data_IF_160107244509
#
_entry.id   IF_160107244509
#
_cell.length_a   1.000
_cell.length_b   1.000
_cell.length_c   1.000
_cell.angle_alpha   90.00
_cell.angle_beta   90.00
_cell.angle_gamma   90.00
#
_symmetry.space_group_name_H-M   'P 1'
#
loop_
_entity.id
_entity.type
_entity.pdbx_description
1 polymer ?
#
# COMPACT_ATOMS: atom_id res chain seq x y z
N UNK A 1 -12.14 8.34 8.11
CA UNK A 1 -12.73 8.08 6.91
C UNK A 1 -13.52 6.93 6.76
N UNK A 2 -14.69 7.04 6.33
CA UNK A 2 -15.57 5.70 6.23
C UNK A 2 -15.57 4.77 6.00
N UNK A 3 -15.87 3.73 6.90
CA UNK A 3 -15.45 1.73 5.81
C UNK A 3 -15.19 2.30 4.37
N UNK A 4 -16.68 2.05 3.79
CA UNK A 4 -17.04 2.43 2.87
C UNK A 4 -15.80 3.00 1.47
N UNK A 5 -15.48 4.54 1.68
CA UNK A 5 -14.66 5.14 1.71
C UNK A 5 -13.04 4.39 1.51
N UNK A 6 -12.86 4.13 2.46
CA UNK A 6 -11.42 3.32 2.51
C UNK A 6 -11.28 1.66 1.75
N UNK A 7 -12.21 0.72 2.18
CA UNK A 7 -12.29 -0.44 0.85
C UNK A 7 -12.23 0.34 -0.24
N UNK A 8 -13.16 1.16 -1.09
CA UNK A 8 -13.37 1.75 -2.20
C UNK A 8 -11.47 1.99 -2.80
N UNK A 9 -11.35 3.16 -2.30
CA UNK A 9 -9.85 4.02 -2.62
C UNK A 9 -8.23 2.96 -2.30
N UNK A 10 -8.56 1.90 -1.22
CA UNK A 10 -7.41 0.62 -0.83
C UNK A 10 -7.37 -0.33 -2.12
N UNK A 11 -8.43 -0.79 -1.96
CA UNK A 11 -8.74 -2.02 -3.00
C UNK A 11 -8.11 -1.59 -4.53
N UNK A 12 -8.55 -0.34 -4.64
CA UNK A 12 -8.42 0.38 -6.48
C UNK A 12 -6.80 0.65 -5.85
N UNK A 13 -5.86 1.39 -4.96
CA UNK A 13 -4.26 1.31 -4.79
C UNK A 13 -3.75 0.39 -5.07
N UNK A 14 -4.47 -0.76 -4.29
CA UNK A 14 -4.05 -2.26 -4.12
C UNK A 14 -3.85 -3.01 -5.65
N UNK A 15 -5.09 -2.83 -6.13
CA UNK A 15 -4.79 -3.68 -7.63
C UNK A 15 -4.00 -2.69 -8.71
N UNK A 16 -3.68 -1.28 -8.46
CA UNK A 16 -2.65 -0.54 -9.15
C UNK A 16 -1.18 -0.67 -8.72
N UNK A 17 -1.03 -1.17 -7.41
CA UNK A 17 0.69 -1.84 -7.58
C UNK A 17 1.16 -2.57 -8.16
N UNK A 18 -0.14 -4.01 -8.52
CA UNK A 18 0.06 -4.77 -9.62
C UNK A 18 0.01 -3.97 -10.90
N UNK A 19 -1.07 -3.41 -11.20
CA UNK A 19 -0.96 -2.62 -12.52
C UNK A 19 0.40 -1.92 -12.70
N UNK A 20 0.85 -0.83 -12.26
CA UNK A 20 1.89 -0.25 -12.18
C UNK A 20 3.52 -1.39 -12.54
N UNK A 21 3.36 -2.48 -11.92
CA UNK A 21 4.39 -3.51 -11.96
C UNK A 21 4.40 -4.42 -13.15
N UNK A 22 2.94 -4.79 -13.44
CA UNK A 22 3.36 -5.36 -14.78
C UNK A 22 3.17 -4.60 -16.14
N UNK A 23 2.95 -3.30 -15.82
CA UNK A 23 2.79 -2.53 -17.23
C UNK A 23 4.31 -2.31 -17.22
N UNK A 24 5.00 -1.99 -16.33
CA UNK A 24 6.60 -0.98 -16.78
C UNK A 24 7.12 -2.54 -16.85
N UNK A 25 6.94 -3.50 -16.58
CA UNK A 25 7.64 -4.96 -16.43
C UNK A 25 7.45 -5.20 -18.75
N UNK A 26 6.06 -5.16 -19.02
CA UNK A 26 5.78 -5.32 -20.30
C UNK A 26 6.71 -3.86 -21.30
N UNK A 27 7.10 -3.05 -20.68
CA UNK A 27 7.94 -2.60 -21.39
C UNK A 27 9.16 -2.66 -21.63
N UNK A 28 9.67 -3.65 -20.33
CA UNK A 28 11.00 -3.99 -20.67
C UNK A 28 11.75 -3.08 -19.38
N UNK A 29 11.00 -2.33 -18.21
CA UNK A 29 11.61 -1.47 -17.26
C UNK A 29 11.55 -2.42 -16.22
N UNK A 30 13.01 -2.21 -15.65
CA UNK A 30 13.43 -3.00 -13.97
C UNK A 30 12.12 -2.54 -13.40
N UNK A 31 11.62 -2.73 -12.35
CA UNK A 31 10.64 -3.15 -11.30
C UNK A 31 11.46 -3.24 -9.90
N UNK A 32 12.02 -2.68 -8.95
CA UNK A 32 12.37 -2.38 -7.89
C UNK A 32 13.62 -2.75 -7.73
N UNK A 33 14.46 -1.89 -7.24
CA UNK A 33 15.98 -1.99 -5.94
C UNK A 33 16.22 -3.40 -6.08
N UNK A 34 17.27 -4.19 -6.84
CA UNK A 34 17.80 -4.98 -6.58
C UNK A 34 19.48 -4.89 -5.65
N UNK A 35 18.89 -4.65 -4.19
CA UNK A 35 20.29 -5.22 -3.61
C UNK A 35 20.82 -6.40 -3.94
N UNK A 36 22.27 -6.53 -4.59
CA UNK A 36 23.35 -7.51 -5.42
C UNK A 36 22.69 -7.80 -6.98
N UNK A 37 22.37 -6.63 -7.85
CA UNK A 37 22.35 -6.34 -9.24
C UNK A 37 23.64 -6.22 -9.45
N UNK A 38 24.47 -6.98 -9.37
CA UNK A 38 25.92 -6.41 -9.74
C UNK A 38 25.85 -5.73 -11.05
N UNK A 39 26.54 -4.15 -11.28
CA UNK A 39 26.68 -3.70 -12.76
C UNK A 39 25.59 -2.65 -13.03
N UNK A 40 24.36 -2.24 -12.26
CA UNK A 40 23.82 -1.31 -12.83
C UNK A 40 24.21 -0.03 -12.00
N UNK A 41 25.30 0.58 -12.23
CA UNK A 41 25.98 2.24 -11.79
C UNK A 41 25.24 2.63 -12.57
N UNK A 42 24.62 3.25 -13.00
CA UNK A 42 24.52 4.59 -14.49
C UNK A 42 23.11 5.15 -14.12
N UNK A 43 22.73 6.30 -13.65
CA UNK A 43 22.04 7.26 -13.82
C UNK A 43 21.01 7.45 -13.12
N UNK A 44 19.84 6.88 -12.70
CA UNK A 44 18.84 7.04 -11.61
C UNK A 44 18.84 6.50 -10.36
N UNK A 45 18.19 6.78 -9.46
CA UNK A 45 18.64 6.62 -7.98
C UNK A 45 17.13 5.37 -7.59
N UNK A 46 15.96 5.93 -8.55
CA UNK A 46 14.89 5.46 -8.77
C UNK A 46 13.97 5.80 -10.33
N UNK A 47 13.68 4.34 -11.34
CA UNK A 47 13.10 4.46 -11.92
C UNK A 47 11.51 4.99 -12.02
N UNK A 48 11.07 5.39 -12.89
CA UNK A 48 9.71 5.42 -12.71
C UNK A 48 8.79 4.61 -12.49
N UNK A 49 8.58 3.74 -12.28
CA UNK A 49 7.96 2.60 -11.64
C UNK A 49 8.27 2.43 -10.36
N UNK A 50 9.23 2.72 -9.88
CA UNK A 50 9.34 2.80 -8.58
C UNK A 50 8.71 4.56 -8.14
N UNK A 51 8.67 5.14 -8.46
CA UNK A 51 8.36 6.53 -8.43
C UNK A 51 6.45 6.93 -8.52
N UNK A 52 5.86 5.79 -9.22
CA UNK A 52 4.81 5.77 -9.27
C UNK A 52 3.84 4.60 -8.00
N UNK A 53 5.44 3.53 -7.57
CA UNK A 53 5.03 2.20 -6.51
C UNK A 53 4.79 3.71 -5.49
N UNK A 54 5.66 4.38 -5.02
CA UNK A 54 6.39 5.11 -3.89
C UNK A 54 4.44 6.38 -3.99
N UNK A 55 4.42 6.77 -5.24
CA UNK A 55 3.30 7.93 -5.06
C UNK A 55 1.52 6.90 -4.88
N UNK A 56 1.67 5.23 -4.99
CA UNK A 56 0.62 4.52 -4.56
C UNK A 56 0.17 4.05 -3.48
N UNK A 57 2.10 4.11 -2.78
CA UNK A 57 1.64 3.53 -1.14
C UNK A 57 1.31 4.53 -0.45
N UNK A 58 2.32 6.12 -1.21
CA UNK A 58 1.81 7.20 -0.17
C UNK A 58 0.52 7.39 0.30
N UNK A 59 -0.29 6.68 -0.86
CA UNK A 59 -2.07 6.82 -1.05
C UNK A 59 -2.45 6.01 0.11
N UNK A 60 -2.08 4.68 0.00
CA UNK A 60 -2.18 3.79 1.11
C UNK A 60 -1.92 4.05 2.19
N UNK A 61 -0.77 4.54 2.89
CA UNK A 61 -0.69 5.06 3.83
C UNK A 61 -1.60 6.29 4.51
N UNK A 62 -1.52 7.19 3.51
CA UNK A 62 -2.86 7.99 3.99
C UNK A 62 -4.14 7.80 4.03
N UNK A 63 -4.49 6.62 3.25
CA UNK A 63 -5.77 5.71 3.63
C UNK A 63 -6.05 5.03 5.20
N UNK A 64 -4.63 4.28 5.19
CA UNK A 64 -4.52 3.60 6.64
C UNK A 64 -4.60 4.72 7.61
N UNK A 65 -3.96 5.66 8.16
CA UNK A 65 -4.22 6.81 8.84
C UNK A 65 -5.43 7.47 8.86
N UNK A 66 -5.93 8.10 7.83
CA UNK A 66 -7.16 8.46 7.82
C UNK A 66 -8.24 7.46 8.68
N UNK A 67 -8.04 6.12 8.06
CA UNK A 67 -9.23 5.26 8.79
C UNK A 67 -8.70 4.89 10.26
N UNK A 68 -7.01 4.55 10.45
CA UNK A 68 -6.88 4.76 11.79
C UNK A 68 -7.19 5.65 13.11
N UNK A 69 -7.07 6.78 12.73
CA UNK A 69 -7.68 7.80 13.47
C UNK A 69 -8.84 8.13 13.87
N UNK A 70 -10.22 7.57 12.91
CA UNK A 70 -11.34 7.07 13.74
C UNK A 70 -11.29 5.62 14.51
N UNK A 71 -10.73 4.05 14.04
CA UNK A 71 -10.90 3.30 14.81
C UNK A 71 -9.53 3.28 15.88
N UNK A 72 -8.75 3.83 16.32
CA UNK A 72 -7.92 4.39 17.42
C UNK A 72 -6.25 3.09 17.10
N UNK A 73 -6.56 2.67 15.62
CA UNK A 73 -5.94 1.41 15.44
C UNK A 73 -4.32 1.88 14.47
N UNK A 74 -3.33 2.63 15.40
CA UNK A 74 -2.26 3.62 14.57
C UNK A 74 -1.31 2.38 13.77
N UNK A 75 -1.44 1.28 14.52
CA UNK A 75 -0.49 -0.30 13.83
C UNK A 75 -0.80 -0.28 11.89
N UNK A 76 -2.14 0.15 11.78
CA UNK A 76 -2.48 0.15 10.37
C UNK A 76 -1.79 0.44 9.29
N UNK A 77 -0.91 1.67 9.79
CA UNK A 77 -0.32 2.43 8.95
C UNK A 77 1.46 1.58 8.52
N UNK A 78 1.23 0.60 9.51
CA UNK A 78 2.81 -0.15 9.22
C UNK A 78 2.46 -0.94 8.17
N UNK A 79 1.58 -1.47 8.08
CA UNK A 79 1.42 -2.69 7.10
C UNK A 79 1.57 -2.26 5.76
N UNK A 80 0.70 -0.93 5.50
CA UNK A 80 1.43 -0.60 3.88
C UNK A 80 2.54 0.59 3.57
N UNK A 81 3.60 0.59 4.76
CA UNK A 81 4.79 1.37 4.71
C UNK A 81 5.64 0.06 4.90
N UNK A 82 5.39 -1.14 5.77
CA UNK A 82 6.59 -2.35 4.90
C UNK A 82 6.44 -3.05 4.15
N UNK A 83 4.89 -2.72 3.32
CA UNK A 83 4.94 -3.28 2.35
C UNK A 83 5.27 -2.39 0.77
N UNK A 84 5.76 -1.19 0.98
CA UNK A 84 5.87 -0.58 0.30
C UNK A 84 7.40 -0.73 0.33
N UNK A 85 8.28 -0.79 1.37
CA UNK A 85 9.37 -1.48 1.56
C UNK A 85 9.84 -2.61 0.78
N UNK A 86 8.95 -3.75 1.38
CA UNK A 86 9.12 -5.23 0.38
C UNK A 86 9.07 -4.98 -1.24
N UNK A 87 7.93 -3.80 -1.15
CA UNK A 87 7.49 -3.68 -3.12
C UNK A 87 9.14 -3.16 -3.72
N UNK A 88 9.52 -2.11 -3.26
CA UNK A 88 10.23 -1.33 -3.53
C UNK A 88 11.91 -1.77 -3.47
N UNK A 89 12.18 -2.33 -2.48
CA UNK A 89 13.62 -2.75 -2.28
C UNK A 89 13.84 -4.19 -2.07
N UNK A 90 12.57 -5.03 -2.64
CA UNK A 90 12.95 -6.79 -2.62
C UNK A 90 11.94 -6.94 -3.47
N UNK A 91 12.10 -6.57 -4.72
CA UNK A 91 11.22 -6.79 -5.53
C UNK A 91 10.78 -8.28 -6.34
N UNK A 92 11.62 -9.23 -5.92
CA UNK A 92 11.76 -10.76 -6.31
C UNK A 92 10.64 -11.86 -4.93
N UNK A 93 10.60 -10.33 -4.08
CA UNK A 93 9.70 -11.05 -2.87
C UNK A 93 8.58 -11.01 -2.75
N UNK A 94 7.75 -10.55 -4.18
CA UNK A 94 6.49 -10.35 -4.47
C UNK A 94 5.18 -10.94 -3.34
N UNK A 95 5.57 -11.67 -2.81
CA UNK A 95 4.33 -12.61 -1.78
C UNK A 95 4.27 -11.73 -0.40
N UNK A 96 5.83 -10.93 0.12
CA UNK A 96 5.75 -10.10 1.57
C UNK A 96 4.52 -8.98 1.24
N UNK A 97 4.97 -8.05 0.24
CA UNK A 97 3.91 -6.79 -0.14
C UNK A 97 2.26 -6.91 -0.05
N UNK A 98 2.22 -8.33 -0.71
CA UNK A 98 0.90 -8.59 -1.00
C UNK A 98 -0.02 -9.20 0.14
N UNK A 99 0.79 -9.82 1.16
CA UNK A 99 0.17 -10.52 2.33
C UNK A 99 0.05 -8.89 3.43
N UNK A 100 0.85 -8.47 3.48
CA UNK A 100 1.15 -7.24 4.28
C UNK A 100 -0.38 -6.03 3.76
N UNK A 101 -0.33 -5.75 2.55
CA UNK A 101 -1.62 -4.94 1.85
C UNK A 101 -2.54 -6.13 2.71
N UNK A 102 -3.02 -7.25 2.48
CA UNK A 102 -3.90 -7.99 2.41
C UNK A 102 -4.25 -7.68 3.84
N UNK A 103 -3.62 -8.01 5.03
CA UNK A 103 -3.58 -7.93 6.21
C UNK A 103 -4.01 -6.18 6.81
N UNK A 104 -3.30 -5.27 5.94
CA UNK A 104 -3.91 -3.60 6.13
C UNK A 104 -4.97 -3.58 5.57
N UNK A 105 -5.52 -3.91 4.82
CA UNK A 105 -6.91 -4.26 4.33
C UNK A 105 -8.29 -4.90 5.60
N UNK A 106 -7.81 -6.28 5.73
CA UNK A 106 -8.75 -6.80 6.68
C UNK A 106 -8.61 -6.05 8.07
N UNK A 107 -7.75 -5.55 8.94
CA UNK A 107 -7.73 -4.97 9.69
C UNK A 107 -7.86 -3.48 9.66
N UNK A 108 -8.11 -2.70 8.42
CA UNK A 108 -8.56 -1.78 8.41
C UNK A 108 -10.17 -1.65 8.42
N UNK A 109 -10.71 -2.62 7.61
CA UNK A 109 -11.94 -3.10 7.91
C UNK A 109 -12.72 -3.78 8.89
N UNK A 110 -11.75 -4.72 9.83
CA UNK A 110 -12.50 -5.03 11.45
C UNK A 110 -12.46 -3.92 12.18
N UNK A 111 -12.91 -2.73 12.21
CA UNK A 111 -13.22 -1.87 13.43
C UNK A 111 -14.51 -1.53 13.75
N UNK A 112 -14.93 -0.74 14.08
CA UNK A 112 -16.39 -0.14 14.51
C UNK A 112 -17.27 0.14 13.31
N UNK A 113 -18.33 -0.05 13.00
CA UNK A 113 -18.89 0.08 11.47
C UNK A 113 -19.15 2.06 12.33
N UNK A 114 -19.38 3.07 10.89
CA UNK A 114 -19.78 3.82 11.10
C UNK A 114 -20.98 4.30 11.64
N UNK A 115 -21.87 2.49 11.15
CA UNK A 115 -23.44 2.79 11.91
C UNK A 115 -23.24 2.66 13.42
N UNK A 116 -22.28 1.79 13.92
CA UNK A 116 -22.19 1.31 15.22
C UNK A 116 -21.86 2.69 16.21
N UNK A 117 -21.20 3.64 15.44
CA UNK A 117 -21.02 5.17 16.24
C UNK A 117 -22.36 5.80 16.31
N UNK A 118 -22.69 6.44 15.16
CA UNK A 118 -24.34 7.23 15.02
C UNK A 118 -25.01 6.49 16.26
N UNK A 119 -25.37 5.58 16.70
CA UNK A 119 -26.09 4.71 17.27
C UNK A 119 -25.82 4.93 18.70
N UNK A 120 -24.47 5.25 19.04
CA UNK A 120 -23.92 5.58 20.83
C UNK A 120 -23.86 7.07 20.72
N UNK A 121 -24.59 7.58 19.86
CA UNK A 121 -24.66 9.09 19.74
C UNK A 121 -25.82 9.63 20.38
N UNK A 122 -27.09 8.90 19.89
CA UNK A 122 -28.28 9.00 20.27
C UNK A 122 -28.77 8.20 21.69
N UNK A 123 -27.69 7.67 22.36
CA UNK A 123 -27.89 6.72 23.62
C UNK A 123 -28.01 7.73 25.24
#
# INVERSE_FOLDING_TARGET
MSTRRFVLIYTAMFALTYLVRYLFLSFGIPVGYSFNAGTYAGENFFTPAELCLLAVYGVMVYCCVQRAAVTGRTYLLFMPLTAGIFDLFFSLVVFAPTTLNLLGFVFGVLGPQDDDIELRMHV
#
